data_IF_473752563707
#
_entry.id   IF_473752563707
#
_cell.length_a   1.000
_cell.length_b   1.000
_cell.length_c   1.000
_cell.angle_alpha   90.00
_cell.angle_beta   90.00
_cell.angle_gamma   90.00
#
_symmetry.space_group_name_H-M   'P 1'
#
loop_
_entity.id
_entity.type
_entity.pdbx_description
1 polymer ?
#
# COMPACT_ATOMS: atom_id res chain seq x y z
N UNK A 1 -30.03 17.61 -0.10
CA UNK A 1 -29.14 18.06 0.92
C UNK A 1 -28.29 16.58 0.72
N UNK A 2 -27.37 16.60 0.43
CA UNK A 2 -26.48 15.07 -0.03
C UNK A 2 -25.80 15.05 1.25
N UNK A 3 -26.52 13.52 2.52
CA UNK A 3 -26.04 13.40 3.23
C UNK A 3 -24.54 12.74 3.02
N UNK A 4 -24.11 13.14 3.70
CA UNK A 4 -22.27 13.18 4.03
C UNK A 4 -22.26 11.52 4.74
N UNK A 5 -22.68 10.60 4.18
CA UNK A 5 -22.94 9.29 5.10
C UNK A 5 -21.15 8.49 4.46
N UNK A 6 -20.38 8.28 5.66
CA UNK A 6 -19.37 6.92 5.52
C UNK A 6 -19.48 6.38 5.13
N UNK A 7 -18.82 5.68 3.95
CA UNK A 7 -19.03 4.29 2.85
C UNK A 7 -17.60 3.63 3.28
N UNK A 8 -17.80 2.66 3.91
CA UNK A 8 -16.85 1.89 3.68
C UNK A 8 -16.24 0.92 2.22
N UNK A 9 -14.63 1.19 2.03
CA UNK A 9 -14.42 0.28 1.20
C UNK A 9 -14.78 -0.90 1.51
N UNK A 10 -15.50 -1.80 0.75
CA UNK A 10 -15.31 -3.54 0.46
C UNK A 10 -13.66 -4.11 0.57
N UNK A 11 -13.71 -4.53 1.38
CA UNK A 11 -12.22 -5.68 1.42
C UNK A 11 -12.05 -6.24 0.48
N UNK A 12 -13.15 -6.53 -0.40
CA UNK A 12 -12.85 -7.68 -1.61
C UNK A 12 -12.02 -6.89 -2.73
N UNK A 13 -12.49 -5.45 -2.91
CA UNK A 13 -12.32 -4.75 -3.86
C UNK A 13 -10.77 -4.30 -3.61
N UNK A 14 -10.48 -3.66 -2.41
CA UNK A 14 -9.00 -3.42 -1.97
C UNK A 14 -8.07 -4.99 -2.34
N UNK A 15 -8.29 -6.28 -1.98
CA UNK A 15 -7.53 -7.04 -2.04
C UNK A 15 -7.51 -7.41 -3.57
N UNK A 16 -8.02 -7.24 -4.31
CA UNK A 16 -8.21 -7.49 -6.00
C UNK A 16 -6.99 -6.59 -6.74
N UNK A 17 -6.83 -5.16 -6.17
CA UNK A 17 -5.64 -4.44 -6.43
C UNK A 17 -4.45 -5.07 -5.93
N UNK A 18 -4.47 -5.58 -4.90
CA UNK A 18 -3.44 -5.40 -3.99
C UNK A 18 -2.71 -7.16 -4.90
N UNK A 19 -3.52 -8.18 -5.23
CA UNK A 19 -3.34 -9.20 -6.04
C UNK A 19 -2.37 -8.74 -7.26
N UNK A 20 -3.37 -7.96 -8.22
CA UNK A 20 -2.97 -7.21 -9.52
C UNK A 20 -1.70 -6.32 -9.46
N UNK A 21 -1.31 -5.73 -8.85
CA UNK A 21 -0.56 -4.45 -8.11
C UNK A 21 0.90 -5.06 -8.80
N UNK A 22 1.49 -5.95 -8.21
CA UNK A 22 2.73 -6.55 -8.77
C UNK A 22 2.93 -6.97 -10.20
N UNK A 23 1.45 -7.78 -10.93
CA UNK A 23 1.71 -8.05 -12.22
C UNK A 23 2.06 -6.39 -13.03
N UNK A 24 1.18 -5.77 -12.61
CA UNK A 24 0.93 -4.16 -13.71
C UNK A 24 2.47 -3.81 -13.70
N UNK A 25 2.43 -3.80 -12.60
CA UNK A 25 3.69 -3.02 -12.24
C UNK A 25 4.78 -3.49 -12.96
N UNK A 26 5.25 -4.19 -13.41
CA UNK A 26 6.07 -5.34 -14.20
C UNK A 26 6.04 -4.99 -15.43
N UNK A 27 4.71 -5.22 -15.64
CA UNK A 27 4.05 -4.62 -17.23
C UNK A 27 4.54 -3.56 -17.62
N UNK A 28 4.04 -2.37 -16.39
CA UNK A 28 4.22 -1.06 -16.71
C UNK A 28 5.77 -0.86 -16.58
N UNK A 29 7.19 -1.55 -16.15
CA UNK A 29 8.64 -1.41 -16.43
C UNK A 29 9.21 -2.29 -17.71
N UNK A 30 8.70 -3.06 -17.94
CA UNK A 30 8.60 -3.94 -19.04
C UNK A 30 8.13 -2.98 -20.25
N UNK A 31 7.24 -1.99 -20.27
CA UNK A 31 6.72 -1.14 -21.31
C UNK A 31 7.55 -0.18 -22.05
N UNK A 32 8.44 0.01 -21.11
CA UNK A 32 9.50 1.44 -20.98
C UNK A 32 8.69 2.45 -21.76
N UNK A 33 7.68 2.66 -21.31
CA UNK A 33 6.50 3.89 -21.73
C UNK A 33 7.10 4.95 -21.12
N UNK A 34 7.99 5.44 -19.49
CA UNK A 34 7.64 5.94 -18.55
C UNK A 34 9.77 5.88 -18.27
N UNK A 35 10.22 6.88 -17.77
CA UNK A 35 11.19 7.96 -17.76
C UNK A 35 11.74 7.05 -16.80
N UNK A 36 10.80 7.10 -15.51
CA UNK A 36 11.54 6.42 -13.94
C UNK A 36 10.07 5.98 -13.39
N UNK A 37 10.16 4.53 -12.68
CA UNK A 37 8.89 4.31 -12.10
C UNK A 37 9.76 4.20 -10.70
N UNK A 38 9.05 4.58 -9.70
CA UNK A 38 9.61 5.20 -8.03
C UNK A 38 8.11 4.42 -7.27
N UNK A 39 8.73 3.91 -5.97
CA UNK A 39 7.79 3.47 -4.62
C UNK A 39 8.40 4.17 -3.77
N UNK A 40 7.53 4.66 -2.86
CA UNK A 40 7.40 5.35 -1.67
C UNK A 40 6.44 4.57 -0.62
N UNK A 41 7.03 4.67 0.65
CA UNK A 41 6.16 4.19 1.82
C UNK A 41 5.79 5.28 2.20
N UNK A 42 4.46 4.80 3.20
CA UNK A 42 3.20 6.27 3.87
C UNK A 42 4.31 6.87 4.55
N UNK A 43 5.82 6.83 5.34
CA UNK A 43 6.57 7.98 5.60
C UNK A 43 7.47 8.57 4.60
N UNK A 44 7.15 8.56 3.47
CA UNK A 44 7.99 9.20 2.22
C UNK A 44 9.59 8.47 1.63
N UNK A 45 9.70 7.52 2.48
CA UNK A 45 11.10 6.97 1.71
C UNK A 45 11.39 6.32 0.92
N UNK A 46 11.95 6.33 0.06
CA UNK A 46 12.09 5.75 -1.19
C UNK A 46 12.61 4.37 -1.44
N UNK A 47 11.98 2.98 -1.62
CA UNK A 47 12.12 1.87 -1.66
C UNK A 47 12.69 1.69 -2.39
N UNK A 48 12.47 2.41 -3.81
CA UNK A 48 12.63 2.17 -5.47
C UNK A 48 12.83 2.48 -6.36
N UNK A 49 13.56 3.08 -7.20
CA UNK A 49 13.79 3.77 -8.59
C UNK A 49 14.55 3.22 -9.47
N UNK A 50 13.73 2.70 -10.57
CA UNK A 50 13.98 2.10 -11.75
C UNK A 50 15.61 3.06 -12.27
N UNK A 51 15.74 4.06 -12.20
CA UNK A 51 17.08 4.22 -12.48
C UNK A 51 18.12 3.87 -11.61
N UNK A 52 18.10 3.24 -10.55
CA UNK A 52 18.96 3.10 -9.50
C UNK A 52 19.18 1.62 -9.37
N UNK A 53 18.06 1.19 -9.33
CA UNK A 53 17.68 -0.16 -9.12
C UNK A 53 18.27 -1.30 -10.34
N UNK A 54 18.72 -2.19 -10.20
CA UNK A 54 18.77 -3.52 -10.86
C UNK A 54 17.65 -4.89 -11.05
N UNK A 55 17.23 -4.70 -9.60
CA UNK A 55 16.06 -5.26 -9.83
C UNK A 55 14.55 -4.94 -10.25
N UNK A 56 13.85 -6.04 -10.77
CA UNK A 56 12.86 -5.52 -11.06
C UNK A 56 11.69 -4.61 -10.28
N UNK A 57 10.71 -4.18 -10.51
CA UNK A 57 9.80 -3.10 -9.51
C UNK A 57 9.27 -4.24 -8.89
N UNK A 58 8.49 -5.23 -9.72
CA UNK A 58 7.84 -6.06 -8.81
C UNK A 58 8.37 -6.78 -7.78
N UNK A 59 9.18 -7.40 -7.65
CA UNK A 59 9.90 -8.20 -6.59
C UNK A 59 9.97 -7.20 -5.29
N UNK A 60 9.91 -5.98 -5.28
CA UNK A 60 10.61 -4.61 -4.10
C UNK A 60 9.36 -4.66 -3.98
N UNK A 61 7.93 -4.45 -4.67
CA UNK A 61 6.43 -4.18 -4.51
C UNK A 61 6.06 -5.52 -3.66
N UNK A 62 6.56 -6.55 -4.38
CA UNK A 62 6.15 -7.60 -3.64
C UNK A 62 6.53 -8.33 -2.45
N UNK A 63 7.77 -8.20 -2.19
CA UNK A 63 8.46 -7.84 -0.71
C UNK A 63 7.76 -6.53 0.09
N UNK A 64 7.45 -5.27 -0.40
CA UNK A 64 6.43 -4.54 0.54
C UNK A 64 5.02 -5.12 0.74
N UNK A 65 4.34 -5.50 0.08
CA UNK A 65 3.07 -6.08 0.26
C UNK A 65 3.04 -7.65 0.89
N UNK A 66 4.03 -8.30 0.96
CA UNK A 66 3.98 -9.60 1.64
C UNK A 66 4.95 -10.16 2.06
N UNK A 67 6.00 -9.48 2.32
CA UNK A 67 7.10 -9.61 3.36
C UNK A 67 6.97 -9.65 4.24
N UNK A 68 7.96 -9.46 5.53
CA UNK A 68 8.05 -9.22 6.48
C UNK A 68 7.74 -8.22 7.27
N UNK A 69 6.53 -7.52 8.22
CA UNK A 69 6.55 -6.51 8.92
C UNK A 69 7.68 -6.18 9.35
N UNK A 70 8.41 -4.89 9.61
CA UNK A 70 8.94 -4.03 10.20
C UNK A 70 8.33 -3.44 11.38
N UNK A 71 9.01 -2.98 12.42
CA UNK A 71 9.05 -2.80 13.68
C UNK A 71 7.53 -1.14 13.85
N UNK A 72 7.94 -0.51 12.63
CA UNK A 72 7.11 0.61 12.57
C UNK A 72 5.92 0.33 12.16
N UNK A 73 5.96 -0.83 10.94
CA UNK A 73 4.91 -1.05 10.62
C UNK A 73 3.89 -1.80 12.02
N UNK A 74 4.13 -2.42 12.57
CA UNK A 74 3.22 -3.01 13.69
C UNK A 74 3.19 -1.95 14.43
N UNK A 75 4.19 -1.04 14.90
CA UNK A 75 3.25 0.05 15.85
C UNK A 75 2.32 0.87 15.45
N UNK A 76 2.43 1.08 13.98
CA UNK A 76 1.71 1.92 13.44
C UNK A 76 0.27 1.09 13.48
N UNK A 77 -0.03 -0.09 12.98
CA UNK A 77 -0.98 -0.71 13.24
C UNK A 77 -1.60 -1.15 14.53
N UNK A 78 -0.51 -1.02 15.55
CA UNK A 78 -1.21 -0.60 16.99
C UNK A 78 -1.77 0.49 17.58
N UNK A 79 -1.39 1.45 16.64
CA UNK A 79 -1.97 2.87 17.06
C UNK A 79 -3.09 2.90 16.19
N UNK A 80 -3.24 1.93 14.62
CA UNK A 80 -4.52 2.26 14.30
C UNK A 80 -5.60 1.49 15.34
N UNK A 81 -5.49 0.05 15.70
CA UNK A 81 -6.00 -0.69 16.54
C UNK A 81 -6.29 0.22 17.73
N UNK A 82 -5.72 0.67 18.52
CA UNK A 82 -6.04 1.65 19.44
C UNK A 82 -7.13 2.81 19.31
N UNK A 83 -7.11 3.32 18.47
CA UNK A 83 -7.45 4.42 17.69
C UNK A 83 -8.83 4.01 17.33
N UNK A 84 -9.21 2.73 16.71
CA UNK A 84 -10.74 2.28 16.62
C UNK A 84 -11.07 1.70 17.95
N UNK A 85 -10.75 0.82 18.65
CA UNK A 85 -11.48 0.67 19.66
C UNK A 85 -11.72 1.79 20.26
N UNK A 86 -10.73 3.28 20.43
CA UNK A 86 -11.49 4.39 21.49
C UNK A 86 -12.40 4.56 20.71
N UNK A 87 -12.79 4.70 19.41
CA UNK A 87 -14.08 5.50 18.50
C UNK A 87 -15.13 4.28 18.77
N UNK A 88 -14.91 2.92 18.56
CA UNK A 88 -15.74 1.42 18.79
C UNK A 88 -16.58 2.13 20.12
N UNK A 89 -16.14 2.56 21.37
CA UNK A 89 -16.70 2.59 22.81
C UNK A 89 -17.34 3.77 22.55
N UNK A 90 -17.19 4.60 21.50
CA UNK A 90 -18.13 5.90 21.62
C UNK A 90 -19.55 5.76 20.51
N UNK A 91 -19.92 4.61 20.09
CA UNK A 91 -20.98 4.39 19.20
C UNK A 91 -22.23 3.85 20.60
N UNK A 92 -23.02 4.21 20.27
CA UNK A 92 -24.51 4.21 20.90
C UNK A 92 -24.68 2.37 21.28
#
# INVERSE_FOLDING_TARGET
MYSLQARATPKEHHDEIVKSLVSNINELEQSGLFESIQVYKWNLVQVYNSKQCTEPVGTIVENVLFGTWTQDETDLLNVGKAQELALRAKLP
#
